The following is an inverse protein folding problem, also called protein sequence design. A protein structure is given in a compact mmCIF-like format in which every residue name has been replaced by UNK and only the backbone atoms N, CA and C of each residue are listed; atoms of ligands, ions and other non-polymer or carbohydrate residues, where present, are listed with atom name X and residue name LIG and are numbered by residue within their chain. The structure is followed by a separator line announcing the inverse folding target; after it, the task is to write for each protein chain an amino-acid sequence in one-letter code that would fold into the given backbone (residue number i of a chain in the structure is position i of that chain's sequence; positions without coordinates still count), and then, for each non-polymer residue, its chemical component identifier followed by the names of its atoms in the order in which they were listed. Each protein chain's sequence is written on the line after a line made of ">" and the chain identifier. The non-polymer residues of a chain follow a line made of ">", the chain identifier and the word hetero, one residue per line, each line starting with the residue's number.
data_IF_869081677894
#
_entry.id   IF_869081677894
#
_cell.length_a   1.000
_cell.length_b   1.000
_cell.length_c   1.000
_cell.angle_alpha   90.00
_cell.angle_beta   90.00
_cell.angle_gamma   90.00
#
_symmetry.space_group_name_H-M   'P 1'
#
loop_
_entity.id
_entity.type
_entity.pdbx_description
1 polymer ?
#
# COMPACT_ATOMS: atom_id res chain seq x y z
N UNK A 1 -51.35 10.00 -6.72
CA UNK A 1 -50.33 11.05 -6.56
C UNK A 1 -49.79 9.93 -4.95
N UNK A 2 -49.03 9.14 -5.73
CA UNK A 2 -48.00 8.33 -4.87
C UNK A 2 -46.86 9.12 -4.40
N UNK A 3 -47.18 9.18 -3.08
CA UNK A 3 -45.44 9.97 -2.37
C UNK A 3 -44.22 9.09 -2.38
N UNK A 4 -42.94 9.57 -3.03
CA UNK A 4 -41.75 8.87 -3.11
C UNK A 4 -41.31 9.03 -1.59
N UNK A 5 -41.45 7.91 -0.80
CA UNK A 5 -40.22 8.00 0.18
C UNK A 5 -39.04 8.53 0.06
N UNK A 6 -38.31 9.38 0.40
CA UNK A 6 -37.12 9.83 0.12
C UNK A 6 -36.13 8.32 1.22
N UNK A 7 -35.47 7.77 0.87
CA UNK A 7 -34.34 6.85 1.40
C UNK A 7 -33.32 7.82 1.47
N UNK A 8 -33.50 7.65 2.91
CA UNK A 8 -32.42 8.25 4.21
C UNK A 8 -31.07 7.60 3.61
N UNK A 9 -30.37 8.35 2.97
CA UNK A 9 -28.59 7.77 2.81
C UNK A 9 -28.45 7.99 4.23
N UNK A 10 -27.63 6.47 4.91
CA UNK A 10 -27.52 6.99 6.21
C UNK A 10 -26.45 7.89 6.50
N UNK A 11 -26.41 8.48 7.83
CA UNK A 11 -25.14 9.48 7.93
C UNK A 11 -23.73 9.07 7.64
N UNK A 12 -23.51 9.80 6.72
CA UNK A 12 -22.07 9.92 6.11
C UNK A 12 -21.03 9.24 7.10
N UNK A 13 -20.89 7.97 7.27
CA UNK A 13 -19.84 7.53 7.55
C UNK A 13 -18.42 8.32 7.99
N UNK A 14 -18.02 9.10 8.75
CA UNK A 14 -17.05 10.13 8.84
C UNK A 14 -15.62 9.03 7.98
N UNK A 15 -15.30 9.31 7.01
CA UNK A 15 -14.79 8.83 6.48
C UNK A 15 -13.24 8.75 7.48
N UNK A 16 -13.26 7.28 8.08
CA UNK A 16 -12.08 7.15 9.36
C UNK A 16 -10.98 7.25 8.27
N UNK A 17 -10.31 7.96 8.92
CA UNK A 17 -8.94 8.66 8.10
C UNK A 17 -7.87 6.79 8.31
N UNK A 18 -7.43 6.36 7.29
CA UNK A 18 -6.64 5.09 7.73
C UNK A 18 -4.94 5.43 8.53
N UNK A 19 -4.92 4.62 9.52
CA UNK A 19 -3.59 5.22 10.26
C UNK A 19 -3.31 3.70 10.06
N UNK A 20 -3.56 2.52 9.47
CA UNK A 20 -2.31 1.61 9.47
C UNK A 20 -2.72 0.91 8.14
N UNK A 21 -1.47 0.31 7.87
CA UNK A 21 -1.37 -0.63 6.15
C UNK A 21 -0.93 -1.69 6.51
N UNK A 22 -1.34 -3.08 5.91
CA UNK A 22 -0.68 -4.24 5.40
C UNK A 22 0.18 -4.02 4.46
N UNK A 23 1.83 -4.50 4.98
CA UNK A 23 2.74 -4.14 3.34
C UNK A 23 3.46 -5.69 3.30
N UNK A 24 4.12 -5.74 2.27
CA UNK A 24 5.30 -6.36 1.67
C UNK A 24 6.28 -5.35 1.62
N UNK A 25 7.21 -6.09 2.52
CA UNK A 25 8.90 -4.71 2.30
C UNK A 25 9.10 -5.68 0.91
N UNK A 26 9.59 -4.86 0.38
CA UNK A 26 10.76 -5.06 -0.77
C UNK A 26 12.13 -5.49 -0.15
N UNK A 27 12.23 -6.94 -0.10
CA UNK A 27 13.73 -7.58 0.18
C UNK A 27 14.77 -7.00 -0.63
N UNK A 28 14.42 -7.39 -2.42
CA UNK A 28 15.45 -7.19 -3.54
C UNK A 28 16.11 -6.32 -3.61
N UNK A 29 17.50 -6.24 -3.45
CA UNK A 29 18.62 -4.98 -3.35
C UNK A 29 18.85 -4.75 -4.73
N UNK A 30 18.46 -5.29 -5.55
CA UNK A 30 18.58 -4.59 -7.45
C UNK A 30 17.62 -3.61 -6.79
N UNK A 31 16.06 -3.99 -6.76
CA UNK A 31 15.13 -3.21 -6.88
C UNK A 31 15.54 -2.10 -6.02
N UNK A 32 15.71 -2.12 -4.67
CA UNK A 32 16.55 -0.93 -4.05
C UNK A 32 16.90 -0.15 -4.68
N UNK A 33 18.35 -0.55 -5.65
CA UNK A 33 19.58 0.10 -6.32
C UNK A 33 19.01 0.97 -7.45
N UNK A 34 17.80 0.35 -8.41
CA UNK A 34 16.91 0.64 -8.97
C UNK A 34 16.34 1.98 -9.29
N UNK A 35 15.48 1.88 -7.91
CA UNK A 35 14.75 3.10 -6.99
C UNK A 35 15.80 4.08 -6.76
N UNK A 36 16.80 4.14 -6.31
CA UNK A 36 17.59 4.98 -5.95
C UNK A 36 18.38 5.73 -7.34
N UNK A 37 18.49 4.95 -8.10
CA UNK A 37 18.54 5.35 -9.61
C UNK A 37 18.07 6.60 -10.41
N UNK A 38 16.84 6.27 -10.01
CA UNK A 38 15.61 6.76 -10.66
C UNK A 38 15.13 7.99 -9.72
N UNK A 39 15.20 7.85 -8.18
CA UNK A 39 15.39 9.25 -7.17
C UNK A 39 16.69 10.14 -7.51
N UNK A 40 17.73 9.81 -7.78
CA UNK A 40 18.87 10.57 -8.20
C UNK A 40 18.73 11.67 -9.67
N UNK A 41 18.38 10.96 -10.18
CA UNK A 41 17.78 11.74 -11.90
C UNK A 41 16.95 12.71 -11.39
N UNK A 42 15.34 12.33 -11.31
CA UNK A 42 14.28 13.38 -10.68
C UNK A 42 15.16 14.54 -9.39
N UNK A 43 16.01 14.20 -8.75
CA UNK A 43 16.44 15.10 -7.68
C UNK A 43 17.71 15.77 -8.13
N UNK A 44 17.73 15.92 -9.03
CA UNK A 44 18.07 17.48 -10.17
C UNK A 44 17.50 18.49 -10.14
N UNK A 45 15.97 18.39 -9.78
CA UNK A 45 15.40 19.45 -9.19
C UNK A 45 15.39 19.45 -8.07
N UNK A 46 16.39 19.97 -7.38
CA UNK A 46 16.20 20.31 -5.75
C UNK A 46 15.12 20.86 -5.14
N UNK A 47 13.79 21.01 -5.29
CA UNK A 47 12.51 20.93 -4.97
C UNK A 47 11.55 19.75 -4.73
N UNK A 48 12.42 18.52 -5.10
CA UNK A 48 11.57 17.36 -5.16
C UNK A 48 12.64 16.28 -4.28
N UNK A 49 13.39 17.23 -3.56
CA UNK A 49 14.30 16.08 -2.08
C UNK A 49 13.48 15.64 -1.29
N UNK A 50 12.28 16.62 -0.62
CA UNK A 50 11.49 15.96 -0.04
C UNK A 50 10.43 15.31 -0.14
N UNK A 51 9.98 14.71 -1.53
CA UNK A 51 9.26 14.31 -2.14
C UNK A 51 10.27 12.93 -2.22
N UNK A 52 11.39 12.52 -1.97
CA UNK A 52 11.50 11.34 -1.61
C UNK A 52 11.51 10.33 -0.88
N UNK A 53 11.17 9.52 -1.15
CA UNK A 53 10.99 8.59 0.49
C UNK A 53 12.41 7.71 0.29
N UNK A 54 12.45 7.00 1.18
CA UNK A 54 13.94 6.39 1.57
C UNK A 54 14.00 4.69 1.15
N UNK A 55 14.68 4.84 0.34
CA UNK A 55 14.27 3.03 -0.50
C UNK A 55 14.37 2.17 0.48
N UNK A 56 14.93 1.99 1.96
CA UNK A 56 14.90 1.42 2.87
C UNK A 56 13.01 1.02 3.80
N UNK A 57 12.50 1.63 3.10
CA UNK A 57 10.99 1.91 3.27
C UNK A 57 10.32 1.62 2.48
N UNK A 58 10.76 0.95 1.23
CA UNK A 58 9.98 0.20 -0.06
C UNK A 58 9.19 -0.59 0.26
N UNK A 59 8.05 -0.36 0.14
CA UNK A 59 7.09 -1.34 0.32
C UNK A 59 6.04 -1.63 -0.52
N UNK A 60 4.79 -2.82 -0.77
CA UNK A 60 3.99 -2.92 -1.56
C UNK A 60 2.67 -2.72 -0.47
N UNK A 61 2.55 -1.70 -0.62
CA UNK A 61 0.36 -1.98 0.64
C UNK A 61 -0.41 -2.31 -0.20
N UNK A 62 -0.90 -3.93 1.00
CA UNK A 62 -1.79 -4.43 0.09
C UNK A 62 -3.15 -4.56 0.79
N UNK A 63 -3.39 -3.63 1.85
CA UNK A 63 -4.34 -2.89 3.03
C UNK A 63 -4.54 -2.02 3.30
N UNK A 64 -5.63 -1.15 3.31
CA UNK A 64 -5.36 0.19 4.73
C UNK A 64 -6.52 0.23 5.38
N UNK A 65 -6.10 0.56 6.62
CA UNK A 65 -7.19 0.10 8.08
C UNK A 65 -7.66 1.19 8.99
N UNK A 66 -8.48 1.75 9.37
CA UNK A 66 -8.43 2.89 10.66
C UNK A 66 -8.49 1.73 11.64
N UNK A 67 -8.19 1.86 12.59
CA UNK A 67 -7.90 1.32 14.20
C UNK A 67 -7.81 2.55 15.23
N UNK A 68 -8.80 2.54 15.58
CA UNK A 68 -9.04 3.13 16.45
C UNK A 68 -9.20 2.81 18.39
N UNK A 69 -8.87 1.33 18.60
CA UNK A 69 -8.78 1.68 20.09
C UNK A 69 -7.40 0.07 19.94
N UNK A 70 -7.75 0.18 20.85
CA UNK A 70 -6.66 -1.72 21.21
C UNK A 70 -7.29 -2.67 20.92
N UNK A 71 -8.76 -2.93 21.39
CA UNK A 71 -9.34 -4.18 21.47
C UNK A 71 -9.14 -4.09 19.39
N UNK A 72 -9.22 -3.62 18.50
CA UNK A 72 -9.33 -3.66 17.44
C UNK A 72 -8.01 -3.48 16.87
N UNK A 73 -6.92 -2.83 17.32
CA UNK A 73 -5.60 -3.24 17.51
C UNK A 73 -4.96 -4.83 17.10
N UNK A 74 -5.77 -5.24 18.82
CA UNK A 74 -5.17 -6.79 18.99
C UNK A 74 -6.22 -7.74 17.69
N UNK A 75 -7.18 -7.53 17.76
CA UNK A 75 -7.85 -8.25 16.40
C UNK A 75 -6.97 -8.08 15.26
N UNK A 76 -6.54 -7.00 14.85
CA UNK A 76 -5.83 -7.01 13.93
C UNK A 76 -4.74 -7.53 13.74
N UNK A 77 -3.93 -7.20 14.55
CA UNK A 77 -3.06 -8.65 15.09
C UNK A 77 -2.91 -9.86 14.54
N UNK A 78 -4.02 -10.50 15.38
CA UNK A 78 -4.24 -11.89 15.51
C UNK A 78 -4.55 -12.41 14.19
N UNK A 79 -5.71 -11.67 13.40
CA UNK A 79 -6.13 -12.08 11.78
C UNK A 79 -4.60 -12.02 11.32
N UNK A 80 -3.73 -10.89 11.19
CA UNK A 80 -2.97 -10.99 10.36
C UNK A 80 -1.54 -12.30 10.82
N UNK A 81 -1.48 -12.77 12.12
CA UNK A 81 -0.78 -13.73 12.53
C UNK A 81 -1.70 -15.26 12.18
N UNK A 82 -2.75 -15.06 11.96
CA UNK A 82 -3.58 -16.32 11.62
C UNK A 82 -3.46 -16.82 9.77
N UNK A 83 -3.44 -15.54 9.43
CA UNK A 83 -2.72 -15.63 7.92
C UNK A 83 -1.51 -16.15 7.77
N UNK A 84 -0.49 -15.53 8.44
CA UNK A 84 0.57 -16.21 8.20
C UNK A 84 0.97 -17.49 8.78
N UNK A 85 0.08 -17.81 9.78
CA UNK A 85 0.42 -19.34 10.50
C UNK A 85 -0.43 -20.44 9.18
N UNK A 86 -1.34 -19.73 8.52
CA UNK A 86 -1.94 -20.77 7.70
C UNK A 86 -1.69 -20.86 6.20
N UNK A 87 -1.17 -20.10 5.92
CA UNK A 87 -0.29 -19.85 4.44
C UNK A 87 1.20 -19.87 4.29
N UNK A 88 1.61 -19.40 5.25
CA UNK A 88 3.35 -19.20 5.30
C UNK A 88 4.03 -20.36 4.53
N UNK A 89 3.21 -21.21 5.53
CA UNK A 89 4.58 -23.18 4.01
C UNK A 89 3.76 -22.87 2.89
N UNK A 90 2.97 -22.96 2.27
CA UNK A 90 2.72 -22.60 1.09
C UNK A 90 3.35 -21.90 0.17
N UNK A 91 2.99 -20.84 0.88
CA UNK A 91 3.86 -19.25 -0.07
C UNK A 91 5.52 -19.23 -0.29
N UNK A 92 5.95 -20.32 1.15
CA UNK A 92 7.33 -20.87 1.09
C UNK A 92 7.63 -21.62 -0.12
N UNK A 93 6.62 -22.49 -0.28
CA UNK A 93 6.98 -23.98 -1.81
C UNK A 93 7.14 -23.00 -2.55
N UNK A 94 5.90 -22.15 -2.80
CA UNK A 94 5.46 -21.54 -4.33
C UNK A 94 5.55 -20.14 -3.99
N UNK A 95 6.63 -19.38 -4.00
CA UNK A 95 6.69 -17.91 -3.37
C UNK A 95 6.38 -16.70 -4.72
N UNK A 96 5.02 -16.36 -4.38
CA UNK A 96 4.75 -15.64 -5.40
C UNK A 96 5.98 -14.62 -5.80
N UNK A 97 5.68 -14.87 -7.05
CA UNK A 97 6.71 -13.68 -8.24
C UNK A 97 5.89 -12.27 -9.01
N UNK A 98 6.54 -11.26 -8.17
CA UNK A 98 6.30 -9.73 -8.67
C UNK A 98 6.88 -9.03 -9.49
N UNK A 99 6.76 -8.59 -10.99
CA UNK A 99 7.70 -8.07 -11.79
C UNK A 99 7.36 -6.43 -11.31
N UNK A 100 8.48 -5.92 -11.21
CA UNK A 100 7.90 -4.16 -11.59
C UNK A 100 8.92 -3.49 -12.74
N UNK A 101 7.56 -2.72 -13.40
CA UNK A 101 7.64 -2.12 -14.48
C UNK A 101 7.47 -0.94 -14.63
N UNK A 102 7.88 0.13 -15.25
CA UNK A 102 7.13 1.44 -15.85
C UNK A 102 7.46 2.29 -13.92
N UNK A 103 6.66 3.29 -14.76
CA UNK A 103 6.49 4.29 -13.55
C UNK A 103 5.46 5.21 -13.66
N UNK A 104 4.40 4.71 -12.69
CA UNK A 104 3.11 5.69 -12.39
C UNK A 104 2.80 6.75 -11.44
N UNK A 105 1.67 7.29 -11.73
CA UNK A 105 1.65 8.97 -10.86
C UNK A 105 -0.31 8.49 -10.47
N UNK A 106 -0.34 8.63 -9.39
CA UNK A 106 -1.67 8.89 -8.44
C UNK A 106 -2.13 10.29 -8.16
N UNK A 107 -2.87 10.95 -9.33
CA UNK A 107 -3.64 12.02 -8.96
C UNK A 107 -2.47 13.26 -9.39
N UNK A 108 -2.80 14.67 -9.02
CA UNK A 108 -1.85 15.92 -9.18
C UNK A 108 -1.20 15.62 -8.17
N UNK A 109 -1.53 15.12 -6.66
CA UNK A 109 -0.67 15.21 -5.56
C UNK A 109 0.61 14.43 -5.51
N UNK A 110 1.67 14.55 -6.08
CA UNK A 110 2.83 13.92 -5.75
C UNK A 110 3.54 12.72 -5.56
N UNK A 111 2.45 11.85 -5.15
CA UNK A 111 2.97 10.27 -4.95
C UNK A 111 2.86 9.12 -5.92
N UNK A 112 4.71 9.06 -6.53
CA UNK A 112 4.63 8.35 -7.76
C UNK A 112 4.78 7.08 -7.07
N UNK A 113 4.18 5.95 -7.49
CA UNK A 113 4.31 4.50 -7.31
C UNK A 113 4.77 3.89 -8.96
N UNK A 114 5.55 2.26 -8.50
CA UNK A 114 5.77 1.54 -9.91
C UNK A 114 4.97 0.90 -10.58
N UNK A 115 4.46 1.08 -11.10
CA UNK A 115 3.02 0.11 -11.85
C UNK A 115 3.71 -1.67 -11.89
N UNK A 116 2.81 -2.13 -10.73
CA UNK A 116 2.78 -3.78 -11.29
C UNK A 116 2.61 -3.94 -12.10
N UNK A 117 3.16 -5.03 -13.32
CA UNK A 117 2.45 -5.67 -14.15
C UNK A 117 2.88 -7.34 -13.81
N UNK A 118 1.30 -7.24 -14.18
CA UNK A 118 1.91 -9.57 -13.79
C UNK A 118 2.32 -9.51 -15.22
N UNK A 119 2.72 -10.54 -15.18
CA UNK A 119 3.29 -11.13 -16.68
C UNK A 119 2.49 -12.72 -16.14
N UNK A 120 2.05 -12.59 -17.81
CA UNK A 120 1.38 -14.29 -17.81
C UNK A 120 2.04 -15.58 -18.49
#
# INVERSE_FOLDING_TARGET
>A
MEKKDKEEVPPNRRRQTPNYFVAVQISNHRIHENVKRVQRHIVQDRRLLDCMKETSTLHITLMVINISNEDTHERARRALNNVYDEYNEEMCKDPLQLEFSGLGRFGDRGSSYFLLSYGS
#
